data_IF_030583433278
#
_entry.id   IF_030583433278
#
_cell.length_a   1.000
_cell.length_b   1.000
_cell.length_c   1.000
_cell.angle_alpha   90.00
_cell.angle_beta   90.00
_cell.angle_gamma   90.00
#
_symmetry.space_group_name_H-M   'P 1'
#
loop_
_entity.id
_entity.type
_entity.pdbx_description
1 polymer ?
#
# COMPACT_ATOMS: atom_id res chain seq x y z
N UNK A 1 -3.99 15.97 -23.39
CA UNK A 1 -2.83 15.45 -21.97
C UNK A 1 -1.67 15.84 -21.72
N UNK A 2 -1.49 16.45 -20.82
CA UNK A 2 -0.09 16.74 -21.07
C UNK A 2 0.70 15.51 -19.92
N UNK A 3 2.01 15.46 -19.91
CA UNK A 3 3.16 14.42 -19.49
C UNK A 3 2.47 13.97 -17.82
N UNK A 4 1.89 14.95 -17.23
CA UNK A 4 1.34 14.81 -15.59
C UNK A 4 0.08 13.97 -16.10
N UNK A 5 -0.41 14.29 -16.51
CA UNK A 5 -1.90 12.95 -16.80
C UNK A 5 -1.77 11.47 -17.62
N UNK A 6 0.17 11.08 -17.89
CA UNK A 6 -0.47 10.08 -18.34
C UNK A 6 0.10 8.27 -17.33
N UNK A 7 -1.15 8.47 -16.73
CA UNK A 7 -1.20 6.83 -16.23
C UNK A 7 -0.50 6.40 -15.27
N UNK A 8 0.02 7.61 -14.25
CA UNK A 8 1.07 8.04 -13.48
C UNK A 8 0.36 7.75 -11.78
N UNK A 9 -0.80 7.69 -11.35
CA UNK A 9 -1.13 7.53 -10.25
C UNK A 9 -1.07 6.79 -9.59
N UNK A 10 -1.00 6.42 -7.96
CA UNK A 10 -0.23 5.90 -7.23
C UNK A 10 -1.26 6.42 -5.72
N UNK A 11 -2.55 5.51 -5.77
CA UNK A 11 -3.35 5.34 -4.61
C UNK A 11 -2.80 4.83 -3.13
N UNK A 12 -2.08 5.22 -2.05
CA UNK A 12 -1.36 4.48 -1.57
C UNK A 12 -2.15 4.39 -0.25
N UNK A 13 -2.93 3.17 0.40
CA UNK A 13 -3.46 3.02 1.29
C UNK A 13 -3.03 2.76 2.58
N UNK A 14 -3.23 3.38 3.90
CA UNK A 14 -3.03 2.85 4.88
C UNK A 14 -4.37 2.09 5.99
N UNK A 15 -4.27 0.72 6.37
CA UNK A 15 -5.53 0.75 6.98
C UNK A 15 -5.26 0.58 8.97
N UNK A 16 -5.97 -0.36 9.15
CA UNK A 16 -6.31 -0.17 10.47
C UNK A 16 -4.87 -0.07 11.72
N UNK A 17 -5.11 0.96 12.42
CA UNK A 17 -3.87 1.24 13.25
C UNK A 17 -2.46 1.85 12.21
N UNK A 18 -2.26 1.95 11.48
CA UNK A 18 -1.49 2.60 10.86
C UNK A 18 -0.93 4.44 10.98
N UNK A 19 -2.47 4.84 12.17
CA UNK A 19 -2.42 6.47 12.20
C UNK A 19 -1.71 6.22 13.64
N UNK A 20 -1.17 5.14 14.38
CA UNK A 20 -0.69 5.20 15.31
C UNK A 20 1.21 4.90 15.03
N UNK A 21 1.40 4.87 14.04
CA UNK A 21 2.70 4.97 13.82
C UNK A 21 4.01 5.77 14.58
N UNK A 22 4.77 5.55 15.38
CA UNK A 22 5.70 6.16 16.25
C UNK A 22 5.33 5.88 18.40
N UNK A 23 3.62 5.62 17.51
CA UNK A 23 3.49 5.14 19.07
C UNK A 23 3.21 3.64 19.30
N UNK A 24 3.95 2.43 18.06
CA UNK A 24 4.15 1.26 18.11
C UNK A 24 5.54 1.15 18.67
N UNK A 25 5.64 -0.91 18.37
CA UNK A 25 6.82 -1.14 19.01
C UNK A 25 7.75 -0.97 17.79
N UNK A 26 9.21 0.29 18.21
CA UNK A 26 9.85 0.67 17.11
C UNK A 26 10.55 -0.95 16.67
N UNK A 27 10.49 -1.79 17.54
CA UNK A 27 11.44 -2.81 16.70
C UNK A 27 10.49 -3.67 15.43
N UNK A 28 8.92 -3.19 15.32
CA UNK A 28 8.51 -3.73 14.53
C UNK A 28 8.09 -2.81 13.23
N UNK A 29 7.75 -1.42 13.97
CA UNK A 29 7.11 -0.20 12.78
C UNK A 29 7.93 0.75 12.46
N UNK A 30 8.99 0.54 13.14
CA UNK A 30 10.02 1.72 13.48
C UNK A 30 10.03 3.11 14.00
N UNK A 31 10.20 3.89 13.91
CA UNK A 31 10.33 5.12 14.76
C UNK A 31 9.39 6.76 14.55
N UNK A 32 9.06 6.64 13.01
CA UNK A 32 8.35 7.70 12.05
C UNK A 32 6.90 7.37 12.11
N UNK A 33 6.16 8.73 12.29
CA UNK A 33 5.31 8.99 12.14
C UNK A 33 4.26 8.70 10.89
N UNK A 34 2.95 8.74 11.03
CA UNK A 34 2.22 8.66 9.56
C UNK A 34 2.57 9.59 8.31
N UNK A 35 2.65 10.74 9.06
CA UNK A 35 3.18 12.03 7.99
C UNK A 35 4.44 11.84 7.32
N UNK A 36 5.67 11.24 8.50
CA UNK A 36 6.74 11.09 8.69
C UNK A 36 6.97 10.60 6.79
N UNK A 37 6.37 9.27 7.39
CA UNK A 37 6.23 8.37 6.13
C UNK A 37 5.85 8.76 5.18
N UNK A 38 4.65 9.20 4.75
CA UNK A 38 4.08 9.86 3.72
C UNK A 38 4.55 10.82 3.04
N UNK A 39 5.47 11.61 3.43
CA UNK A 39 6.68 12.20 3.09
C UNK A 39 7.56 11.32 2.35
N UNK A 40 8.07 10.63 3.24
CA UNK A 40 9.67 10.09 2.41
C UNK A 40 8.64 8.96 1.22
N UNK A 41 7.50 8.77 1.19
CA UNK A 41 7.06 8.11 -0.26
C UNK A 41 7.10 8.96 -0.86
N UNK A 42 6.51 10.14 -0.83
CA UNK A 42 5.83 10.84 -1.49
C UNK A 42 7.24 11.42 -2.74
N UNK A 43 8.29 12.05 -1.62
CA UNK A 43 9.66 11.90 -2.06
C UNK A 43 10.47 10.88 -3.20
N UNK A 44 10.06 9.67 -2.53
CA UNK A 44 10.76 8.71 -3.88
C UNK A 44 9.80 8.32 -5.01
N UNK A 45 8.25 8.49 -4.89
CA UNK A 45 7.74 8.60 -6.26
C UNK A 45 7.82 9.70 -6.88
N UNK A 46 8.52 10.54 -6.77
CA UNK A 46 8.41 11.82 -7.48
C UNK A 46 9.70 11.68 -8.38
N UNK A 47 10.79 11.03 -7.69
CA UNK A 47 11.95 10.45 -8.16
C UNK A 47 11.83 9.52 -9.05
N UNK A 48 10.17 8.64 -9.13
CA UNK A 48 10.05 7.82 -10.15
C UNK A 48 9.04 8.23 -11.48
N UNK A 49 9.03 9.47 -11.17
CA UNK A 49 7.83 10.13 -11.87
C UNK A 49 6.60 9.78 -11.67
N UNK A 50 6.25 9.38 -10.25
CA UNK A 50 4.56 8.99 -10.27
C UNK A 50 4.80 10.09 -8.99
N UNK A 51 3.33 10.24 -9.27
CA UNK A 51 1.97 10.97 -7.86
C UNK A 51 1.64 9.80 -7.11
N UNK A 52 1.38 10.63 -6.03
CA UNK A 52 0.66 9.94 -5.00
C UNK A 52 -0.24 10.57 -4.29
N UNK A 53 -1.70 9.60 -3.99
CA UNK A 53 -2.45 9.93 -2.74
C UNK A 53 -2.55 9.36 -2.03
N UNK A 54 -2.60 9.85 -0.90
CA UNK A 54 -2.87 9.12 0.64
C UNK A 54 -4.33 8.39 1.21
N UNK A 55 -4.45 7.75 1.71
CA UNK A 55 -5.68 7.87 2.27
C UNK A 55 -5.76 6.81 2.98
N UNK A 56 -6.38 7.02 4.59
CA UNK A 56 -5.57 6.01 6.06
C UNK A 56 -7.23 5.77 6.32
N UNK A 57 -7.85 4.60 7.01
CA UNK A 57 -8.92 4.64 7.58
C UNK A 57 -8.89 3.68 8.83
N UNK A 58 -9.10 3.29 10.19
CA UNK A 58 -9.68 2.25 11.04
C UNK A 58 -10.93 1.74 10.76
N UNK A 59 -11.72 2.13 9.58
CA UNK A 59 -12.89 0.96 9.46
C UNK A 59 -12.55 0.29 7.98
N UNK A 60 -12.93 -1.06 8.55
CA UNK A 60 -12.81 -1.97 7.15
C UNK A 60 -13.79 -1.60 5.94
N UNK A 61 -15.33 -1.08 6.17
CA UNK A 61 -15.87 -0.71 5.25
C UNK A 61 -15.60 0.52 4.53
N UNK A 62 -14.65 1.74 5.41
CA UNK A 62 -14.15 2.43 4.41
C UNK A 62 -13.03 2.56 3.94
N UNK A 63 -12.49 1.44 3.78
CA UNK A 63 -11.10 0.82 3.25
C UNK A 63 -11.68 -0.02 1.56
N UNK A 64 -13.13 -0.69 1.99
CA UNK A 64 -13.54 -1.09 0.86
C UNK A 64 -14.13 -0.01 0.29
N UNK A 65 -15.05 0.62 0.70
CA UNK A 65 -15.65 2.47 -0.09
C UNK A 65 -14.63 2.48 -0.73
N UNK A 66 -13.37 3.00 -0.29
CA UNK A 66 -12.21 3.87 -0.75
C UNK A 66 -11.73 2.95 -1.98
N UNK A 67 -11.86 1.21 -1.84
CA UNK A 67 -11.35 0.97 -3.40
C UNK A 67 -12.08 0.72 -4.61
N UNK A 68 -13.51 0.97 -4.02
CA UNK A 68 -14.46 0.98 -4.81
C UNK A 68 -14.45 2.65 -5.39
N UNK A 69 -13.80 3.60 -5.48
CA UNK A 69 -13.58 4.76 -5.55
C UNK A 69 -12.62 5.25 -6.22
N UNK A 70 -11.96 4.07 -6.73
CA UNK A 70 -10.30 4.21 -7.61
C UNK A 70 -10.80 4.62 -9.07
N UNK A 71 -11.44 3.70 -9.53
CA UNK A 71 -11.76 3.32 -11.09
C UNK A 71 -12.05 5.18 -11.77
N UNK A 72 -10.98 5.55 -12.47
CA UNK A 72 -10.69 6.61 -13.21
C UNK A 72 -9.95 7.19 -12.44
N UNK A 73 -9.34 7.20 -11.06
CA UNK A 73 -9.15 7.94 -10.01
C UNK A 73 -7.23 7.65 -9.60
N UNK A 74 -6.67 5.97 -10.02
CA UNK A 74 -5.65 5.82 -9.77
C UNK A 74 -5.16 4.64 -11.05
N UNK A 75 -3.79 4.44 -11.64
CA UNK A 75 -3.49 3.34 -12.04
C UNK A 75 -2.68 2.45 -11.26
N UNK A 76 -2.47 2.51 -9.89
CA UNK A 76 -2.02 1.13 -9.03
C UNK A 76 -2.16 1.63 -7.96
N UNK A 77 -1.57 1.04 -6.92
CA UNK A 77 -2.30 0.92 -5.45
C UNK A 77 -0.54 0.10 -4.95
N UNK A 78 -0.56 1.06 -3.73
CA UNK A 78 0.19 0.39 -2.88
C UNK A 78 -0.58 0.43 -1.57
N UNK A 79 -0.45 -0.89 -1.10
CA UNK A 79 -1.85 -0.65 0.06
C UNK A 79 -1.18 -1.85 1.62
N UNK A 80 -0.99 -1.05 2.86
CA UNK A 80 -0.68 -1.80 4.16
C UNK A 80 -1.91 -2.00 4.39
N UNK A 81 -2.85 -2.72 4.66
CA UNK A 81 -4.20 -3.33 5.22
C UNK A 81 -3.73 -3.29 6.57
N UNK A 82 -2.80 -3.50 7.40
CA UNK A 82 -2.68 -3.74 8.83
C UNK A 82 -2.70 -5.27 8.56
N UNK A 83 -3.78 -5.24 10.22
CA UNK A 83 -3.94 -6.77 10.47
C UNK A 83 -4.82 -7.35 9.71
N UNK A 84 -5.93 -6.37 8.64
CA UNK A 84 -6.94 -6.80 7.99
C UNK A 84 -6.09 -7.78 6.75
N UNK A 85 -5.06 -7.83 6.24
CA UNK A 85 -4.55 -8.47 5.57
C UNK A 85 -4.40 -10.05 5.63
N UNK A 86 -4.79 -10.52 6.56
CA UNK A 86 -4.96 -11.52 6.94
C UNK A 86 -6.20 -12.57 6.99
N UNK A 87 -7.47 -11.37 6.98
CA UNK A 87 -8.48 -12.48 6.97
C UNK A 87 -9.67 -11.57 6.17
N UNK A 88 -9.51 -10.57 5.93
CA UNK A 88 -10.55 -9.43 5.12
C UNK A 88 -10.50 -10.55 3.76
N UNK A 89 -11.81 -10.83 3.63
CA UNK A 89 -12.21 -11.26 2.49
C UNK A 89 -12.71 -10.03 1.78
N UNK A 90 -13.41 -9.59 2.94
CA UNK A 90 -13.93 -8.27 2.02
C UNK A 90 -13.23 -7.09 1.04
N UNK A 91 -11.96 -6.88 1.77
CA UNK A 91 -11.01 -5.87 0.94
C UNK A 91 -10.50 -6.62 0.23
N UNK A 92 -10.08 -8.16 0.24
CA UNK A 92 -9.83 -8.89 -1.58
C UNK A 92 -10.68 -8.87 -2.35
N UNK A 93 -11.83 -9.21 -2.15
CA UNK A 93 -13.19 -8.93 -3.51
C UNK A 93 -13.17 -7.29 -3.76
N UNK A 94 -13.22 -6.40 -2.94
CA UNK A 94 -12.84 -4.72 -3.64
C UNK A 94 -11.90 -4.76 -4.15
N UNK A 95 -10.98 -5.24 -4.07
CA UNK A 95 -9.40 -5.09 -4.64
C UNK A 95 -9.45 -5.74 -5.99
N UNK A 96 -9.87 -6.51 -5.95
CA UNK A 96 -10.29 -7.76 -7.31
C UNK A 96 -10.98 -6.63 -8.05
N UNK A 97 -12.02 -5.87 -7.62
CA UNK A 97 -13.32 -5.44 -8.88
C UNK A 97 -12.26 -3.94 -9.42
N UNK A 98 -11.28 -3.55 -8.29
CA UNK A 98 -10.40 -2.31 -9.23
C UNK A 98 -9.55 -2.81 -10.71
N UNK A 99 -9.54 -3.96 -10.62
CA UNK A 99 -8.25 -4.19 -11.87
C UNK A 99 -7.27 -3.81 -12.24
N UNK A 100 -6.79 -3.00 -10.95
CA UNK A 100 -5.30 -2.49 -10.92
C UNK A 100 -4.15 -3.11 -10.55
N UNK A 101 -3.10 -2.95 -10.91
CA UNK A 101 -2.01 -3.15 -10.01
C UNK A 101 -1.59 -2.92 -8.53
N UNK A 102 -1.84 -3.69 -8.04
CA UNK A 102 -1.25 -3.34 -6.67
C UNK A 102 -0.20 -4.26 -5.86
N UNK A 103 0.42 -3.37 -5.70
CA UNK A 103 1.66 -4.43 -4.48
C UNK A 103 1.39 -3.96 -2.44
N UNK A 104 1.32 -5.59 -2.43
CA UNK A 104 1.02 -5.21 -0.83
C UNK A 104 2.21 -5.02 -0.26
N UNK A 105 1.83 -4.44 1.36
CA UNK A 105 3.25 -4.26 1.67
C UNK A 105 2.92 -3.86 3.32
N UNK A 106 4.07 -4.02 4.11
CA UNK A 106 4.09 -4.42 5.28
C UNK A 106 5.31 -3.80 5.96
N UNK A 107 5.78 -2.72 7.25
CA UNK A 107 6.91 -2.10 7.53
C UNK A 107 7.51 -3.04 8.16
N UNK A 108 6.44 -4.37 8.78
CA UNK A 108 7.48 -5.29 9.52
C UNK A 108 8.09 -6.57 8.99
N UNK A 109 8.73 -7.21 9.60
CA UNK A 109 8.56 -8.41 9.00
C UNK A 109 7.37 -9.63 9.45
N UNK A 110 6.69 -9.57 8.75
CA UNK A 110 5.17 -10.45 9.53
C UNK A 110 5.15 -11.57 9.40
N UNK A 111 6.09 -12.46 8.95
CA UNK A 111 6.64 -13.38 8.96
C UNK A 111 7.39 -14.47 10.05
N UNK A 112 8.59 -12.97 10.77
CA UNK A 112 9.08 -13.47 11.75
C UNK A 112 8.23 -13.04 13.16
N UNK A 113 6.55 -12.65 12.91
CA UNK A 113 5.92 -12.78 14.35
C UNK A 113 5.01 -13.74 14.30
N UNK A 114 3.67 -13.81 14.89
CA UNK A 114 3.24 -14.78 14.86
C UNK A 114 2.73 -15.34 13.89
N UNK A 115 2.54 -16.89 13.89
CA UNK A 115 2.07 -18.10 12.73
C UNK A 115 0.77 -17.31 12.01
N UNK A 116 0.05 -16.74 11.91
CA UNK A 116 -1.08 -15.72 12.04
C UNK A 116 -1.37 -14.94 10.90
N UNK A 117 0.14 -13.93 10.63
CA UNK A 117 0.74 -12.66 10.43
C UNK A 117 1.37 -13.37 9.10
N UNK A 118 1.75 -14.65 8.60
CA UNK A 118 2.29 -15.24 7.60
C UNK A 118 1.26 -15.41 6.35
N UNK A 119 -0.08 -15.57 6.52
CA UNK A 119 -1.40 -15.50 6.05
C UNK A 119 -2.15 -13.98 5.67
N UNK A 120 -2.32 -13.95 4.03
CA UNK A 120 -2.15 -12.45 3.28
C UNK A 120 -3.50 -13.43 1.92
N UNK A 121 -4.63 -12.44 2.61
CA UNK A 121 -5.71 -13.63 1.81
C UNK A 121 -5.69 -12.25 0.38
N UNK A 122 -5.27 -11.69 0.70
CA UNK A 122 -4.29 -10.38 -0.57
C UNK A 122 -3.52 -11.03 -1.58
N UNK A 123 -2.75 -11.78 -1.29
CA UNK A 123 -1.18 -11.81 -2.21
C UNK A 123 -1.57 -12.51 -3.07
N UNK A 124 -2.61 -13.23 -3.84
CA UNK A 124 -2.58 -13.65 -5.09
C UNK A 124 -3.40 -12.82 -5.89
N UNK A 125 -3.40 -11.36 -5.55
CA UNK A 125 -4.36 -10.26 -6.15
C UNK A 125 -2.85 -9.45 -6.53
N UNK A 126 -2.10 -9.31 -5.64
CA UNK A 126 -1.44 -8.54 -5.76
C UNK A 126 0.12 -9.02 -6.60
N UNK A 127 0.73 -8.21 -7.35
CA UNK A 127 2.12 -8.31 -8.42
C UNK A 127 3.20 -8.61 -7.34
N UNK A 128 3.52 -8.19 -6.20
CA UNK A 128 4.19 -8.46 -5.26
C UNK A 128 3.69 -7.69 -3.60
N UNK A 129 4.75 -8.99 -2.73
CA UNK A 129 4.50 -8.59 -1.67
C UNK A 129 5.80 -8.00 -0.95
N UNK A 130 5.59 -6.99 -0.46
CA UNK A 130 7.09 -6.36 0.22
C UNK A 130 6.62 -6.26 1.95
N UNK A 131 7.82 -7.22 2.44
CA UNK A 131 7.72 -6.94 4.17
C UNK A 131 9.18 -6.60 4.71
N UNK A 132 8.85 -5.98 6.06
CA UNK A 132 10.24 -6.45 6.61
C UNK A 132 11.56 -5.40 6.39
N UNK A 133 10.90 -4.46 5.49
CA UNK A 133 12.55 -3.61 5.25
C UNK A 133 12.22 -2.08 5.56
N UNK A 134 10.92 -1.51 6.21
CA UNK A 134 10.15 -0.43 7.20
C UNK A 134 10.39 0.81 5.84
N UNK A 135 10.23 1.54 5.91
CA UNK A 135 10.14 2.66 5.19
C UNK A 135 10.33 2.11 3.70
N UNK A 136 11.73 1.82 3.73
CA UNK A 136 12.42 1.52 2.03
C UNK A 136 11.72 0.42 1.49
N UNK A 137 10.36 0.04 2.14
CA UNK A 137 9.80 -1.14 1.52
C UNK A 137 8.88 -0.41 0.45
N UNK A 138 8.62 1.07 0.44
CA UNK A 138 7.57 1.73 -0.38
C UNK A 138 8.25 2.11 -1.44
N UNK A 139 10.05 2.26 -1.45
CA UNK A 139 10.91 2.56 -2.78
C UNK A 139 10.31 1.16 -3.82
N UNK A 140 10.66 0.11 -3.28
CA UNK A 140 10.46 -0.98 -3.83
C UNK A 140 8.83 -1.36 -4.51
N UNK A 141 8.31 -1.22 -3.70
CA UNK A 141 6.69 -1.04 -4.22
C UNK A 141 6.70 -0.45 -5.34
N UNK A 142 6.84 1.30 -5.48
CA UNK A 142 6.74 1.68 -6.24
C UNK A 142 7.91 1.80 -7.64
N UNK A 143 8.47 1.26 -7.80
CA UNK A 143 9.61 0.59 -8.75
C UNK A 143 8.84 -0.53 -9.08
N UNK A 144 8.16 -1.66 -8.80
CA UNK A 144 7.72 -2.58 -8.90
C UNK A 144 6.44 -2.62 -10.00
N UNK A 145 5.43 -1.13 -9.50
CA UNK A 145 4.19 -0.46 -9.94
C UNK A 145 4.84 -0.17 -10.97
N UNK A 146 5.66 0.85 -10.99
CA UNK A 146 6.01 1.46 -12.33
C UNK A 146 6.52 0.66 -13.54
N UNK A 147 7.43 -0.76 -13.39
CA UNK A 147 7.96 -1.44 -14.09
C UNK A 147 6.79 -2.38 -14.60
N UNK A 148 5.51 -2.47 -14.11
CA UNK A 148 4.27 -2.94 -14.48
C UNK A 148 3.30 -2.20 -15.10
N UNK A 149 3.07 -0.49 -15.06
CA UNK A 149 2.50 0.04 -15.20
C UNK A 149 2.82 0.82 -17.09
N UNK A 150 4.43 0.97 -17.00
CA UNK A 150 4.99 1.37 -18.45
C UNK A 150 5.77 0.45 -18.92
N UNK A 151 5.48 -0.59 -18.37
CA UNK A 151 6.77 -1.96 -19.34
C UNK A 151 6.09 -1.91 -20.70
N UNK A 152 6.91 -1.83 -21.61
CA UNK A 152 6.50 -2.30 -23.14
C UNK A 152 6.39 -3.41 -23.73
#
# INVERSE_FOLDING_TARGET
>A
MTMADIGNRIEVMHGVNLDQLGRRDPTHYGSLTLTELELAISGAAAGLGLRTRFFHTNHEGEFVEHLHRLDGLADGIVLNPGAWTHYSYAIRDALELTHLPAVEIHLSDVDAREPFRRESVLRDLCIARVSGQGPDGYTEALTRLREEMFHD
#
